data_IF_646083777645
#
_entry.id   IF_646083777645
#
_cell.length_a   1.000
_cell.length_b   1.000
_cell.length_c   1.000
_cell.angle_alpha   90.00
_cell.angle_beta   90.00
_cell.angle_gamma   90.00
#
_symmetry.space_group_name_H-M   'P 1'
#
loop_
_entity.id
_entity.type
_entity.pdbx_description
1 polymer ?
#
# COMPACT_ATOMS: atom_id res chain seq x y z
N UNK A 1 36.05 -11.84 31.03
CA UNK A 1 35.21 -10.34 30.84
C UNK A 1 34.34 -10.90 29.84
N UNK A 2 33.16 -11.52 29.97
CA UNK A 2 32.11 -11.67 28.89
C UNK A 2 31.19 -10.73 28.63
N UNK A 3 31.04 -10.94 27.32
CA UNK A 3 30.20 -9.37 27.15
C UNK A 3 28.67 -10.07 27.04
N UNK A 4 28.17 -9.84 27.92
CA UNK A 4 26.37 -9.93 27.81
C UNK A 4 25.62 -9.43 26.67
N UNK A 5 25.37 -10.47 25.60
CA UNK A 5 24.63 -10.13 24.37
C UNK A 5 23.61 -9.79 25.09
N UNK A 6 23.14 -8.55 24.85
CA UNK A 6 21.52 -8.21 25.55
C UNK A 6 20.96 -8.44 23.72
N UNK A 7 19.94 -9.42 24.19
CA UNK A 7 18.70 -10.01 23.21
C UNK A 7 17.61 -8.84 23.42
N UNK A 8 17.98 -8.74 22.21
CA UNK A 8 16.64 -7.89 21.49
C UNK A 8 16.00 -8.51 21.34
N UNK A 9 15.05 -9.11 22.18
CA UNK A 9 13.94 -9.54 22.45
C UNK A 9 12.51 -8.02 22.12
N UNK A 10 11.69 -8.33 20.82
CA UNK A 10 10.87 -7.22 20.62
C UNK A 10 9.78 -7.52 22.08
N UNK A 11 9.53 -6.35 22.73
CA UNK A 11 9.02 -6.77 24.00
C UNK A 11 7.32 -6.62 23.22
N UNK A 12 6.68 -7.87 22.78
CA UNK A 12 5.62 -7.98 22.28
C UNK A 12 4.13 -7.92 23.34
N UNK A 13 5.18 -7.67 24.58
CA UNK A 13 3.85 -7.20 26.01
C UNK A 13 3.69 -6.03 25.73
N UNK A 14 4.44 -5.08 25.54
CA UNK A 14 4.71 -3.62 25.08
C UNK A 14 3.28 -3.49 24.43
N UNK A 15 3.81 -3.97 22.89
CA UNK A 15 3.25 -3.79 21.77
C UNK A 15 1.66 -4.69 22.23
N UNK A 16 1.07 -5.21 22.62
CA UNK A 16 -0.11 -5.89 23.08
C UNK A 16 -0.79 -4.56 24.19
N UNK A 17 -0.11 -3.97 25.48
CA UNK A 17 -0.46 -3.07 26.08
C UNK A 17 -0.87 -1.81 25.08
N UNK A 18 0.20 -1.43 24.78
CA UNK A 18 -0.12 -0.44 23.27
C UNK A 18 -1.37 -0.11 22.83
N UNK A 19 -1.80 -1.74 21.73
CA UNK A 19 -2.95 -1.88 21.48
C UNK A 19 -4.68 -2.18 22.33
N UNK A 20 -4.17 -2.49 23.93
CA UNK A 20 -5.25 -2.77 24.77
C UNK A 20 -5.33 -1.25 24.98
N UNK A 21 -4.85 -0.36 25.19
CA UNK A 21 -5.50 1.32 25.08
C UNK A 21 -6.54 1.62 24.13
N UNK A 22 -7.59 1.78 24.59
CA UNK A 22 -8.88 2.75 23.56
C UNK A 22 -8.70 3.91 22.83
N UNK A 23 -7.83 4.56 23.19
CA UNK A 23 -7.79 5.79 22.90
C UNK A 23 -6.60 5.38 21.84
N UNK A 24 -5.51 5.06 22.20
CA UNK A 24 -4.52 4.48 20.75
C UNK A 24 -4.68 3.87 19.94
N UNK A 25 -6.00 3.05 19.97
CA UNK A 25 -6.92 1.74 19.29
C UNK A 25 -7.22 2.16 17.98
N UNK A 26 -8.16 3.57 18.50
CA UNK A 26 -8.88 4.67 17.93
C UNK A 26 -8.27 5.23 16.98
N UNK A 27 -7.24 6.08 18.02
CA UNK A 27 -6.17 6.82 16.74
C UNK A 27 -5.60 6.00 15.63
N UNK A 28 -5.04 4.96 15.93
CA UNK A 28 -4.45 4.14 15.23
C UNK A 28 -5.26 3.75 13.94
N UNK A 29 -6.52 3.31 14.58
CA UNK A 29 -7.64 2.57 13.61
C UNK A 29 -7.55 4.14 12.26
N UNK A 30 -8.12 5.35 13.17
CA UNK A 30 -8.39 6.58 12.16
C UNK A 30 -7.19 6.32 11.26
N UNK A 31 -6.17 6.89 11.98
CA UNK A 31 -4.79 6.83 10.68
C UNK A 31 -4.59 5.89 9.68
N UNK A 32 -4.78 4.71 10.27
CA UNK A 32 -4.45 3.42 9.12
C UNK A 32 -5.61 3.74 7.99
N UNK A 33 -7.29 3.95 8.60
CA UNK A 33 -7.99 4.46 7.37
C UNK A 33 -7.87 5.15 6.71
N UNK A 34 -7.36 6.53 6.54
CA UNK A 34 -7.10 7.64 6.00
C UNK A 34 -5.83 7.33 4.92
N UNK A 35 -4.86 6.50 5.60
CA UNK A 35 -3.77 6.01 4.56
C UNK A 35 -4.44 5.17 3.65
N UNK A 36 -5.03 3.93 3.93
CA UNK A 36 -5.77 3.04 3.02
C UNK A 36 -6.25 3.82 2.38
N UNK A 37 -7.11 4.69 2.41
CA UNK A 37 -7.84 5.45 1.40
C UNK A 37 -7.01 6.09 0.40
N UNK A 38 -6.32 7.08 1.03
CA UNK A 38 -5.24 7.89 -0.18
C UNK A 38 -4.08 6.64 -0.89
N UNK A 39 -3.53 5.96 -0.37
CA UNK A 39 -2.92 4.42 -0.94
C UNK A 39 -4.01 4.15 -2.03
N UNK A 40 -5.08 3.78 -1.80
CA UNK A 40 -5.96 3.37 -3.00
C UNK A 40 -6.40 4.19 -3.74
N UNK A 41 -6.90 5.75 -3.66
CA UNK A 41 -7.12 6.95 -4.88
C UNK A 41 -5.68 6.96 -5.45
N UNK A 42 -4.65 6.96 -4.77
CA UNK A 42 -3.77 6.88 -4.98
C UNK A 42 -3.13 6.37 -6.15
N UNK A 43 -3.35 4.56 -6.35
CA UNK A 43 -3.12 3.58 -7.34
C UNK A 43 -3.43 3.32 -8.43
N UNK A 44 -5.94 3.78 -7.95
CA UNK A 44 -6.96 3.86 -8.77
C UNK A 44 -6.52 5.05 -9.71
N UNK A 45 -6.19 6.09 -9.19
CA UNK A 45 -5.40 7.25 -10.05
C UNK A 45 -4.32 7.29 -11.01
N UNK A 46 -3.16 6.27 -10.56
CA UNK A 46 -2.40 5.99 -11.54
C UNK A 46 -2.35 4.75 -12.52
N UNK A 47 -3.26 4.31 -12.25
CA UNK A 47 -3.97 3.10 -13.18
C UNK A 47 -4.86 3.92 -14.42
N UNK A 48 -5.25 4.77 -14.44
CA UNK A 48 -6.05 6.19 -15.29
C UNK A 48 -4.80 6.76 -16.02
N UNK A 49 -4.48 7.51 -15.62
CA UNK A 49 -3.43 8.56 -15.64
C UNK A 49 -2.04 8.43 -15.68
N UNK A 50 -1.88 7.35 -15.38
CA UNK A 50 -0.37 6.53 -15.36
C UNK A 50 0.74 7.05 -15.88
N UNK A 51 0.29 6.76 -17.47
CA UNK A 51 1.82 7.31 -18.59
C UNK A 51 2.11 8.92 -18.41
N UNK A 52 1.02 9.41 -18.05
CA UNK A 52 1.19 11.07 -18.06
C UNK A 52 2.61 11.08 -16.91
N UNK A 53 1.59 10.21 -15.36
CA UNK A 53 2.52 11.20 -13.94
C UNK A 53 3.47 9.81 -14.34
N UNK A 54 3.97 9.09 -15.15
CA UNK A 54 5.55 8.18 -15.19
C UNK A 54 6.38 8.86 -15.60
N UNK A 55 6.17 9.12 -17.05
CA UNK A 55 7.40 10.48 -17.50
C UNK A 55 7.63 11.78 -16.75
N UNK A 56 6.73 12.31 -15.95
CA UNK A 56 6.95 13.54 -14.41
C UNK A 56 8.10 13.13 -13.75
N UNK A 57 7.71 11.38 -13.26
CA UNK A 57 8.92 10.51 -12.50
C UNK A 57 9.97 10.55 -12.63
N UNK A 58 10.76 10.92 -13.87
CA UNK A 58 12.13 10.99 -14.33
C UNK A 58 12.12 12.54 -14.86
N UNK A 59 11.63 13.40 -14.54
CA UNK A 59 12.04 14.75 -15.26
C UNK A 59 12.58 15.03 -13.80
N UNK A 60 13.23 15.74 -13.54
CA UNK A 60 14.22 17.08 -12.19
C UNK A 60 12.93 17.82 -12.41
N UNK A 61 12.63 18.01 -10.75
CA UNK A 61 11.99 19.81 -10.11
C UNK A 61 12.36 20.62 -10.68
N UNK A 62 13.54 21.08 -11.17
CA UNK A 62 13.63 22.19 -12.16
C UNK A 62 12.80 22.06 -13.47
N UNK A 63 12.80 21.25 -14.15
CA UNK A 63 12.21 21.12 -15.20
C UNK A 63 10.49 21.04 -15.05
N UNK A 64 10.07 20.18 -13.97
CA UNK A 64 8.38 20.78 -13.79
C UNK A 64 7.93 21.67 -13.40
N UNK A 65 9.12 22.09 -12.63
CA UNK A 65 8.72 24.04 -12.24
C UNK A 65 8.61 24.75 -12.86
N UNK A 66 9.72 24.46 -14.19
CA UNK A 66 9.75 25.67 -15.86
C UNK A 66 8.74 25.24 -16.59
N UNK A 67 8.30 24.42 -16.60
CA UNK A 67 7.39 23.89 -17.77
C UNK A 67 5.80 23.92 -17.05
N UNK A 68 5.77 24.41 -15.56
CA UNK A 68 4.58 24.26 -15.13
C UNK A 68 3.67 22.93 -15.05
N UNK A 69 4.53 22.00 -15.09
CA UNK A 69 4.31 20.45 -15.11
C UNK A 69 3.13 20.21 -13.93
N UNK A 70 2.44 19.49 -13.85
CA UNK A 70 1.47 18.41 -12.95
C UNK A 70 1.28 17.57 -12.61
N UNK A 71 1.31 16.38 -11.65
CA UNK A 71 0.92 15.21 -11.65
C UNK A 71 -0.81 15.29 -11.75
N UNK A 72 -0.87 14.35 -12.13
CA UNK A 72 -2.80 13.97 -12.29
C UNK A 72 -2.74 12.95 -11.16
N UNK A 73 -2.20 12.57 -10.87
CA UNK A 73 -2.53 11.82 -9.62
C UNK A 73 -2.98 12.43 -8.21
N UNK A 74 -4.52 11.56 -8.29
CA UNK A 74 -5.15 12.18 -6.96
C UNK A 74 -4.10 12.46 -5.83
N UNK A 75 -3.10 11.54 -5.28
CA UNK A 75 -1.79 11.68 -4.07
C UNK A 75 -0.74 12.77 -4.80
N UNK A 76 -1.02 13.26 -5.66
CA UNK A 76 0.23 14.26 -6.31
C UNK A 76 1.54 13.58 -6.55
N UNK A 77 2.54 14.18 -6.46
CA UNK A 77 3.65 13.79 -6.89
C UNK A 77 4.13 12.40 -5.64
N UNK A 78 3.94 12.52 -4.48
CA UNK A 78 3.77 11.64 -3.44
C UNK A 78 2.75 10.31 -3.97
N UNK A 79 1.48 10.85 -4.21
CA UNK A 79 0.74 9.45 -4.54
C UNK A 79 1.49 8.93 -6.15
N UNK A 80 1.81 9.68 -6.97
CA UNK A 80 2.13 9.25 -7.84
C UNK A 80 3.47 7.98 -7.98
N UNK A 81 4.51 8.41 -7.14
CA UNK A 81 5.94 7.61 -6.89
C UNK A 81 5.65 6.32 -6.03
N UNK A 82 4.48 6.70 -4.90
CA UNK A 82 4.14 5.11 -4.20
C UNK A 82 3.37 4.27 -5.01
N UNK A 83 2.43 5.05 -6.38
CA UNK A 83 1.64 4.15 -6.75
C UNK A 83 2.69 3.70 -8.02
N UNK A 84 3.70 3.88 -8.32
CA UNK A 84 4.89 3.90 -9.49
C UNK A 84 5.47 2.60 -9.03
N UNK A 85 5.64 2.39 -7.87
CA UNK A 85 6.69 1.43 -6.93
C UNK A 85 5.98 0.40 -7.14
N UNK A 86 4.40 0.42 -6.28
CA UNK A 86 3.53 -0.82 -6.22
C UNK A 86 3.22 -1.26 -7.69
N UNK A 87 2.79 -0.54 -8.74
CA UNK A 87 2.18 -1.20 -9.49
C UNK A 87 3.04 -1.48 -10.55
N UNK A 88 4.10 -0.46 -10.78
CA UNK A 88 5.24 -1.15 -12.29
C UNK A 88 6.67 -1.72 -11.44
N UNK A 89 6.85 -1.54 -10.25
CA UNK A 89 7.55 -2.49 -9.75
C UNK A 89 7.77 -3.53 -9.09
N UNK A 90 6.86 -3.66 -8.44
CA UNK A 90 6.05 -4.91 -7.46
C UNK A 90 5.74 -5.78 -8.00
N UNK A 91 3.97 -6.13 -7.62
CA UNK A 91 2.88 -6.91 -8.31
C UNK A 91 1.80 -6.53 -8.99
N UNK A 92 2.12 -5.24 -9.71
CA UNK A 92 1.34 -4.86 -10.95
C UNK A 92 -0.34 -4.60 -9.93
N UNK A 93 -1.30 -4.48 -11.07
CA UNK A 93 -2.76 -4.28 -10.54
C UNK A 93 -3.03 -5.00 -8.87
N UNK A 94 -2.75 -6.26 -9.03
CA UNK A 94 -2.92 -7.10 -7.52
C UNK A 94 -2.26 -6.31 -6.13
N UNK A 95 -1.57 -5.14 -6.70
CA UNK A 95 -1.45 -4.25 -5.33
C UNK A 95 -2.59 -3.67 -4.60
N UNK A 96 -3.60 -3.72 -5.09
CA UNK A 96 -4.83 -3.04 -4.91
C UNK A 96 -5.20 -3.74 -3.97
N UNK A 97 -4.60 -5.07 -3.46
CA UNK A 97 -5.96 -5.65 -2.33
C UNK A 97 -4.71 -5.21 -0.82
N UNK A 98 -3.70 -4.30 -1.18
CA UNK A 98 -3.00 -3.93 0.08
C UNK A 98 -3.68 -3.19 1.02
N UNK A 99 -4.58 -1.86 0.44
CA UNK A 99 -5.12 -0.72 0.93
C UNK A 99 -6.28 -1.28 0.83
N UNK A 100 -7.04 -2.34 0.51
CA UNK A 100 -8.34 -3.02 1.14
C UNK A 100 -8.18 -3.69 2.06
N UNK A 101 -6.68 -4.53 2.12
CA UNK A 101 -6.53 -4.95 3.49
C UNK A 101 -6.13 -4.34 4.63
N UNK A 102 -5.14 -2.83 4.17
CA UNK A 102 -5.21 -2.16 5.75
C UNK A 102 -6.52 -1.49 6.60
N UNK A 103 -7.35 -1.34 5.13
CA UNK A 103 -8.96 -1.20 5.45
C UNK A 103 -9.49 -1.43 6.51
N UNK A 104 -9.31 -3.12 6.09
CA UNK A 104 -9.78 -4.25 6.83
C UNK A 104 -9.21 -4.17 8.54
N UNK A 105 -7.90 -3.70 8.30
CA UNK A 105 -7.67 -4.04 9.65
C UNK A 105 -7.86 -2.71 10.35
N UNK A 106 -7.97 -1.09 9.87
CA UNK A 106 -8.18 -0.45 10.37
C UNK A 106 -9.72 -0.21 10.96
N UNK A 107 -10.76 -1.29 10.21
CA UNK A 107 -12.41 -1.31 10.55
C UNK A 107 -12.28 -2.24 11.75
N UNK A 108 -10.95 -3.11 11.79
CA UNK A 108 -10.97 -3.92 13.36
C UNK A 108 -10.58 -3.35 14.58
N UNK A 109 -9.61 -2.24 14.18
CA UNK A 109 -9.15 -1.56 15.00
C UNK A 109 -9.98 -0.52 15.89
N UNK A 110 -11.04 0.12 14.73
CA UNK A 110 -12.78 0.68 15.38
C UNK A 110 -13.50 -0.04 16.13
N UNK A 111 -13.80 -1.32 15.55
CA UNK A 111 -14.66 -2.05 15.99
C UNK A 111 -13.94 -3.47 16.11
N UNK A 112 -13.28 -3.69 17.36
CA UNK A 112 -13.00 -4.92 18.66
C UNK A 112 -13.66 -6.30 18.33
N UNK A 113 -15.16 -5.42 18.11
CA UNK A 113 -16.38 -6.70 18.32
C UNK A 113 -16.34 -7.69 16.75
N UNK A 114 -15.76 -7.26 15.83
CA UNK A 114 -16.06 -8.13 14.83
C UNK A 114 -15.24 -9.01 14.94
N UNK A 115 -15.58 -10.49 14.96
CA UNK A 115 -14.69 -11.72 14.58
C UNK A 115 -13.72 -11.78 13.36
N UNK A 116 -12.81 -11.08 12.86
CA UNK A 116 -12.82 -10.96 11.93
C UNK A 116 -10.97 -11.38 12.47
N UNK A 117 -10.49 -12.62 11.53
CA UNK A 117 -9.14 -13.16 11.48
C UNK A 117 -8.34 -12.31 10.73
N UNK A 118 -7.14 -11.66 11.05
CA UNK A 118 -6.30 -10.74 10.62
C UNK A 118 -5.45 -11.41 9.81
N UNK A 119 -4.42 -12.64 10.70
CA UNK A 119 -4.22 -13.50 10.02
C UNK A 119 -4.36 -14.08 9.12
N UNK A 120 -5.57 -14.68 9.00
CA UNK A 120 -6.12 -15.50 7.82
C UNK A 120 -5.78 -14.16 6.64
N UNK A 121 -6.80 -13.05 6.79
CA UNK A 121 -6.68 -12.19 5.88
C UNK A 121 -5.01 -11.69 5.42
N UNK A 122 -4.43 -11.63 6.11
CA UNK A 122 -3.12 -11.21 5.58
C UNK A 122 -2.55 -12.65 4.86
N UNK A 123 -2.85 -13.90 5.03
CA UNK A 123 -2.48 -15.07 4.13
C UNK A 123 -3.09 -14.77 3.33
N UNK A 124 -4.46 -14.83 2.62
CA UNK A 124 -5.02 -14.61 1.73
C UNK A 124 -4.84 -13.12 1.29
N UNK A 125 -4.48 -12.21 1.44
CA UNK A 125 -4.03 -11.13 0.31
C UNK A 125 -2.92 -11.27 -0.07
N UNK A 126 -1.73 -12.30 0.96
CA UNK A 126 -0.31 -12.34 0.17
C UNK A 126 -0.60 -13.11 -0.86
N UNK A 127 -1.38 -14.42 -0.53
CA UNK A 127 -1.67 -15.39 -1.61
C UNK A 127 -2.27 -14.78 -3.36
N UNK A 128 -3.65 -13.73 -2.72
CA UNK A 128 -3.80 -13.78 -4.28
C UNK A 128 -3.37 -12.51 -5.09
N UNK A 129 -2.50 -11.65 -3.96
CA UNK A 129 -1.55 -10.54 -4.50
C UNK A 129 -0.60 -11.81 -5.77
N UNK A 130 0.24 -12.74 -5.34
CA UNK A 130 1.04 -13.72 -5.98
C UNK A 130 0.43 -14.19 -7.35
N UNK A 131 -0.85 -15.15 -6.99
CA UNK A 131 -1.30 -15.35 -7.76
C UNK A 131 -2.25 -14.89 -8.91
N UNK A 132 -2.63 -13.62 -8.87
CA UNK A 132 -3.23 -12.57 -9.60
C UNK A 132 -1.78 -12.10 -10.48
N UNK A 133 -0.84 -11.56 -9.74
CA UNK A 133 0.72 -11.00 -10.55
C UNK A 133 0.80 -11.62 -11.62
N UNK A 134 1.17 -13.45 -11.20
CA UNK A 134 1.04 -14.70 -11.62
C UNK A 134 0.22 -14.74 -13.03
N UNK A 135 -0.96 -14.58 -12.63
CA UNK A 135 -1.82 -15.13 -13.90
C UNK A 135 -2.21 -13.53 -14.47
N UNK A 136 -1.59 -12.45 -14.14
CA UNK A 136 -2.08 -11.14 -15.05
C UNK A 136 -0.30 -11.31 -16.00
N UNK A 137 0.29 -11.72 -15.98
CA UNK A 137 2.01 -12.15 -16.24
C UNK A 137 1.75 -13.27 -17.34
N UNK A 138 0.99 -13.75 -17.13
CA UNK A 138 0.64 -14.93 -17.99
C UNK A 138 -0.03 -14.92 -19.26
N UNK A 139 -1.27 -14.12 -18.71
CA UNK A 139 -2.61 -13.77 -19.64
C UNK A 139 -2.33 -12.63 -20.35
N UNK A 140 -1.77 -11.23 -20.11
CA UNK A 140 -1.68 -10.40 -20.55
C UNK A 140 -0.90 -10.75 -21.96
N UNK A 141 0.18 -11.34 -22.39
CA UNK A 141 1.16 -11.47 -23.39
C UNK A 141 -0.38 -11.95 -24.41
N UNK A 142 -1.02 -12.91 -24.26
CA UNK A 142 -2.13 -13.96 -24.60
C UNK A 142 -2.81 -12.81 -26.07
N UNK A 143 -3.63 -11.67 -25.09
CA UNK A 143 -4.14 -10.55 -25.36
C UNK A 143 -3.71 -9.98 -26.39
N UNK A 144 -3.68 -9.88 -27.68
CA UNK A 144 -2.87 -9.26 -28.91
C UNK A 144 -3.23 -7.68 -28.90
N UNK A 145 -4.56 -6.80 -28.28
CA UNK A 145 -4.74 -5.66 -28.39
C UNK A 145 -4.75 -4.93 -26.86
N UNK A 146 -4.03 -5.18 -25.95
CA UNK A 146 -3.62 -4.38 -25.39
C UNK A 146 -2.55 -4.03 -25.69
N UNK A 147 -2.49 -2.06 -26.04
CA UNK A 147 -0.56 -1.40 -25.61
C UNK A 147 -0.35 -1.80 -24.07
N UNK A 148 0.69 -2.24 -24.47
CA UNK A 148 2.47 -2.37 -23.36
C UNK A 148 2.53 -0.66 -22.65
#
# INVERSE_FOLDING_TARGET
MAKKQQNNKVDLSAVKAFFQNEKTRIITGIILLVVSFYVLASLLSFLLSGDHDYNLLYHSLADINAENLTYSNAGSSLGAKIANIFINQWFGISTLLWPLFLGVVSIKLLHPTLQMSLTKGLISTLFFTIWISIFMALALPMIPSLPY
#
